data_IF_577821911650
#
_entry.id   IF_577821911650
#
_cell.length_a   1.000
_cell.length_b   1.000
_cell.length_c   1.000
_cell.angle_alpha   90.00
_cell.angle_beta   90.00
_cell.angle_gamma   90.00
#
_symmetry.space_group_name_H-M   'P 1'
#
loop_
_entity.id
_entity.type
_entity.pdbx_description
1 polymer ?
#
# COMPACT_ATOMS: atom_id res chain seq x y z
N UNK A 1 -0.49 24.08 19.21
CA UNK A 1 -0.98 25.87 19.21
C UNK A 1 -2.20 25.45 20.88
N UNK A 2 -2.09 26.11 21.57
CA UNK A 2 -2.56 25.87 22.92
C UNK A 2 -3.81 27.31 23.35
N UNK A 3 -4.01 27.95 22.42
CA UNK A 3 -4.83 29.00 22.62
C UNK A 3 -6.73 28.58 22.66
N UNK A 4 -6.80 30.39 23.45
CA UNK A 4 -8.66 30.14 23.95
C UNK A 4 -9.11 29.51 22.71
N UNK A 5 -8.90 30.25 21.73
CA UNK A 5 -10.24 30.04 20.44
C UNK A 5 -10.42 28.10 19.90
N UNK A 6 -9.22 27.60 19.92
CA UNK A 6 -8.99 26.51 19.82
C UNK A 6 -9.92 25.67 20.92
N UNK A 7 -9.62 25.98 21.94
CA UNK A 7 -10.78 25.20 23.43
C UNK A 7 -12.14 25.62 23.31
N UNK A 8 -12.39 26.83 22.78
CA UNK A 8 -13.49 26.93 22.54
C UNK A 8 -14.57 26.14 21.13
N UNK A 9 -13.75 25.95 20.08
CA UNK A 9 -14.33 25.38 18.71
C UNK A 9 -14.38 23.94 19.09
N UNK A 10 -13.73 23.31 20.15
CA UNK A 10 -13.11 21.97 20.87
C UNK A 10 -14.58 21.79 21.27
N UNK A 11 -14.83 23.04 22.39
CA UNK A 11 -16.13 22.53 23.47
C UNK A 11 -17.45 22.40 22.58
N UNK A 12 -17.58 23.65 21.29
CA UNK A 12 -18.54 23.40 20.26
C UNK A 12 -18.30 22.26 19.68
N UNK A 13 -17.30 21.33 19.28
CA UNK A 13 -17.72 19.96 18.23
C UNK A 13 -17.79 19.30 19.39
N UNK A 14 -17.67 19.03 20.56
CA UNK A 14 -17.92 18.02 21.55
C UNK A 14 -19.25 18.30 21.71
N UNK A 15 -19.84 19.36 22.20
CA UNK A 15 -21.73 19.29 21.91
C UNK A 15 -22.14 18.94 21.05
N UNK A 16 -22.19 18.89 19.86
CA UNK A 16 -22.44 18.75 18.39
C UNK A 16 -22.48 17.36 18.82
N UNK A 17 -21.05 16.54 18.54
CA UNK A 17 -20.78 15.23 18.87
C UNK A 17 -22.04 14.60 19.63
N UNK A 18 -21.59 14.75 20.96
CA UNK A 18 -23.04 14.40 21.73
C UNK A 18 -24.26 14.61 21.31
N UNK A 19 -24.78 15.45 21.03
CA UNK A 19 -26.04 15.61 20.10
C UNK A 19 -26.43 14.31 18.67
N UNK A 20 -25.20 14.03 18.58
CA UNK A 20 -25.69 13.59 16.50
C UNK A 20 -25.02 11.75 16.95
N UNK A 21 -24.41 11.29 17.86
CA UNK A 21 -24.13 10.36 18.15
C UNK A 21 -24.21 10.08 19.42
N UNK A 22 -24.42 8.98 19.81
CA UNK A 22 -24.41 7.62 21.13
C UNK A 22 -22.80 8.31 21.87
N UNK A 23 -23.10 8.00 23.16
CA UNK A 23 -22.16 7.58 23.75
C UNK A 23 -20.41 6.55 23.21
N UNK A 24 -21.65 5.64 22.93
CA UNK A 24 -20.40 3.88 22.61
C UNK A 24 -20.37 4.87 21.70
N UNK A 25 -21.03 5.21 20.09
CA UNK A 25 -20.35 5.61 18.43
C UNK A 25 -18.88 7.00 18.93
N UNK A 26 -19.26 7.49 19.93
CA UNK A 26 -18.17 8.81 20.36
C UNK A 26 -17.10 7.64 20.68
N UNK A 27 -17.13 6.61 21.99
CA UNK A 27 -16.03 5.80 22.29
C UNK A 27 -15.41 5.10 21.12
N UNK A 28 -16.23 4.34 20.23
CA UNK A 28 -15.88 3.77 18.79
C UNK A 28 -14.82 4.62 18.25
N UNK A 29 -15.13 5.56 17.73
CA UNK A 29 -14.63 6.42 17.02
C UNK A 29 -13.34 6.97 17.64
N UNK A 30 -13.35 7.48 19.07
CA UNK A 30 -12.14 7.82 19.63
C UNK A 30 -10.96 6.54 19.52
N UNK A 31 -11.31 5.34 20.03
CA UNK A 31 -10.67 4.52 19.99
C UNK A 31 -10.13 3.93 18.41
N UNK A 32 -10.62 4.22 17.36
CA UNK A 32 -10.40 3.77 16.21
C UNK A 32 -9.52 4.69 16.03
N UNK A 33 -9.83 6.16 16.18
CA UNK A 33 -8.89 7.28 15.59
C UNK A 33 -7.32 7.04 16.14
N UNK A 34 -7.29 6.54 17.36
CA UNK A 34 -6.14 7.00 18.45
C UNK A 34 -4.98 6.23 17.87
N UNK A 35 -3.89 6.84 18.07
CA UNK A 35 -2.27 6.26 17.52
C UNK A 35 -1.78 5.00 18.84
N UNK A 36 -1.42 4.24 18.30
CA UNK A 36 -0.93 3.08 19.52
C UNK A 36 0.56 3.15 19.77
N UNK A 37 1.24 3.69 18.78
CA UNK A 37 2.36 3.23 18.85
C UNK A 37 2.97 2.62 17.55
N UNK A 38 4.11 2.08 16.96
CA UNK A 38 4.81 1.07 15.92
C UNK A 38 3.48 1.04 14.87
N UNK A 39 2.93 2.63 14.35
CA UNK A 39 2.30 2.57 13.41
C UNK A 39 0.99 1.92 13.65
N UNK A 40 0.48 1.77 14.86
CA UNK A 40 -1.02 0.89 14.83
C UNK A 40 -1.88 2.06 14.93
N UNK A 41 -2.67 2.44 13.95
CA UNK A 41 -4.08 3.24 14.18
C UNK A 41 -5.01 2.52 14.42
N UNK A 42 -6.01 3.04 15.31
CA UNK A 42 -7.22 2.38 15.79
C UNK A 42 -6.39 0.91 16.86
N UNK A 43 -8.13 0.42 17.41
CA UNK A 43 -7.60 -0.36 18.39
C UNK A 43 -7.49 -1.69 18.03
N UNK A 44 -8.29 -2.36 17.10
CA UNK A 44 -7.87 -3.03 16.40
C UNK A 44 -6.81 -3.95 15.65
N UNK A 45 -6.26 -2.50 15.32
CA UNK A 45 -4.76 -2.82 14.21
C UNK A 45 -3.83 -3.09 15.75
N UNK A 46 -3.65 -2.04 17.19
CA UNK A 46 -3.26 -2.30 17.97
C UNK A 46 -3.09 -3.52 18.64
N UNK A 47 -4.48 -4.27 18.65
CA UNK A 47 -4.47 -5.35 19.43
C UNK A 47 -4.11 -6.49 18.65
N UNK A 48 -4.14 -6.49 17.35
CA UNK A 48 -3.63 -7.62 16.74
C UNK A 48 -1.75 -7.42 16.46
N UNK A 49 -1.08 -6.21 16.39
CA UNK A 49 -0.03 -6.22 16.66
C UNK A 49 0.75 -6.28 17.65
N UNK A 50 0.37 -6.08 18.78
CA UNK A 50 0.85 -6.49 20.41
C UNK A 50 0.47 -7.58 20.64
N UNK A 51 -0.75 -8.11 20.07
CA UNK A 51 -1.12 -9.28 21.01
C UNK A 51 -1.77 -10.33 19.90
N UNK A 52 -1.73 -10.00 18.87
CA UNK A 52 -2.49 -11.32 17.70
C UNK A 52 -3.31 -11.59 17.80
N UNK A 53 -4.81 -10.34 18.55
CA UNK A 53 -6.04 -11.00 19.23
C UNK A 53 -6.51 -9.74 18.60
N UNK A 54 -8.03 -10.35 18.63
CA UNK A 54 -9.16 -9.35 18.26
C UNK A 54 -9.39 -8.51 19.37
N UNK A 55 -10.07 -7.08 19.02
CA UNK A 55 -10.07 -6.09 20.37
C UNK A 55 -11.31 -6.03 20.90
N UNK A 56 -12.31 -7.51 20.49
CA UNK A 56 -13.09 -8.22 21.16
C UNK A 56 -12.52 -9.23 22.27
N UNK A 57 -11.18 -9.48 22.01
CA UNK A 57 -11.13 -10.89 23.17
C UNK A 57 -9.94 -10.14 24.31
N UNK A 58 -9.55 -9.07 24.03
CA UNK A 58 -8.17 -8.44 24.53
C UNK A 58 -8.52 -8.61 26.15
N UNK A 59 -7.61 -9.36 27.30
CA UNK A 59 -7.51 -9.27 28.65
C UNK A 59 -7.59 -7.95 29.17
N UNK A 60 -8.07 -8.00 30.60
CA UNK A 60 -8.16 -6.65 31.16
C UNK A 60 -6.33 -6.17 31.19
N UNK A 61 -5.30 -7.06 31.42
CA UNK A 61 -4.26 -6.61 31.42
C UNK A 61 -3.72 -6.25 30.11
N UNK A 62 -4.31 -6.58 29.00
CA UNK A 62 -3.85 -6.22 27.43
C UNK A 62 -4.81 -4.73 27.34
N UNK A 63 -5.79 -4.84 27.77
CA UNK A 63 -6.85 -3.22 27.85
C UNK A 63 -6.25 -2.56 28.58
N UNK A 64 -5.89 -2.53 29.57
CA UNK A 64 -4.81 -1.78 30.63
C UNK A 64 -3.63 -1.57 29.88
N UNK A 65 -2.95 -2.13 29.22
CA UNK A 65 -1.37 -1.63 28.24
C UNK A 65 -1.90 -0.60 27.26
N UNK A 66 -3.40 -0.91 26.64
CA UNK A 66 -3.42 -0.34 24.99
C UNK A 66 -3.74 1.05 25.90
N UNK A 67 -4.21 1.38 26.87
CA UNK A 67 -4.68 2.53 27.41
C UNK A 67 -3.16 3.26 27.70
N UNK A 68 -2.37 2.73 28.49
CA UNK A 68 -1.60 3.51 29.00
C UNK A 68 -0.22 3.65 27.78
N UNK A 69 -0.38 2.78 26.77
CA UNK A 69 0.11 3.37 25.25
C UNK A 69 -0.75 4.72 24.89
N UNK A 70 -2.13 4.61 24.90
CA UNK A 70 -2.58 5.81 24.16
C UNK A 70 -2.35 7.23 24.91
N UNK A 71 -1.66 7.22 25.70
CA UNK A 71 -1.60 8.52 26.96
C UNK A 71 -0.15 9.01 26.52
N UNK A 72 0.69 8.98 25.74
CA UNK A 72 1.80 8.81 25.41
C UNK A 72 2.46 7.25 24.46
N UNK A 73 2.15 7.49 23.43
CA UNK A 73 2.79 6.00 22.39
C UNK A 73 3.83 6.04 22.40
N UNK A 74 5.20 7.18 22.32
CA UNK A 74 6.57 6.82 21.78
C UNK A 74 7.20 6.94 23.51
N UNK A 75 6.16 7.16 24.60
CA UNK A 75 6.88 6.51 25.96
C UNK A 75 6.50 5.41 26.27
N UNK A 76 5.50 5.16 26.28
CA UNK A 76 4.94 4.05 26.75
C UNK A 76 4.55 2.81 25.43
N UNK A 77 5.42 2.63 24.44
CA UNK A 77 5.57 1.80 23.46
C UNK A 77 6.18 0.36 23.91
N UNK A 78 5.48 -0.64 24.51
CA UNK A 78 5.98 -1.60 24.80
C UNK A 78 7.13 -2.14 23.88
N UNK A 79 7.10 -2.23 22.70
CA UNK A 79 8.32 -2.98 21.96
C UNK A 79 9.73 -2.44 22.07
N UNK A 80 9.18 -0.61 21.99
CA UNK A 80 11.02 0.18 22.89
C UNK A 80 11.42 0.59 24.18
N UNK A 81 10.12 0.63 24.83
CA UNK A 81 10.53 0.77 26.68
C UNK A 81 9.53 -0.47 26.92
N UNK A 82 9.63 -1.46 27.11
CA UNK A 82 9.01 -2.79 28.21
C UNK A 82 8.45 -2.21 29.50
N UNK A 83 9.56 -2.10 29.98
CA UNK A 83 9.67 -1.75 31.75
C UNK A 83 8.68 -0.31 31.67
N UNK A 84 8.85 0.61 31.06
CA UNK A 84 8.06 1.89 31.38
C UNK A 84 6.58 1.57 31.04
N UNK A 85 6.09 0.67 29.46
CA UNK A 85 5.06 0.46 29.51
C UNK A 85 4.53 -0.42 30.40
N UNK A 86 4.96 -1.48 31.25
CA UNK A 86 4.60 -2.24 32.09
C UNK A 86 4.07 -1.32 33.32
N UNK A 87 4.87 -0.19 33.61
CA UNK A 87 4.79 0.58 34.60
C UNK A 87 3.41 0.81 34.73
N UNK A 88 3.37 1.44 33.14
CA UNK A 88 1.81 2.16 32.86
C UNK A 88 0.69 1.55 33.03
N UNK A 89 0.92 0.20 32.23
CA UNK A 89 -0.15 -0.66 32.56
C UNK A 89 -0.55 -1.13 33.75
N UNK A 90 0.39 -1.11 35.02
CA UNK A 90 -0.29 -1.31 36.21
C UNK A 90 -0.74 0.00 37.05
N UNK A 91 -0.18 1.34 36.73
CA UNK A 91 -0.79 2.55 37.07
C UNK A 91 -2.61 2.41 36.50
N UNK A 92 -3.12 1.63 35.57
CA UNK A 92 -4.14 1.96 34.82
C UNK A 92 -4.40 0.97 35.42
N UNK A 93 -4.32 -0.34 35.85
CA UNK A 93 -4.67 -1.18 36.65
C UNK A 93 -5.34 -0.70 37.79
N UNK A 94 -4.44 0.00 38.70
CA UNK A 94 -4.93 0.09 40.11
C UNK A 94 -5.58 1.67 39.75
N UNK A 95 -5.63 2.33 38.87
CA UNK A 95 -6.87 3.35 38.63
C UNK A 95 -8.28 2.58 38.80
N UNK A 96 -8.28 1.70 38.12
CA UNK A 96 -9.03 0.71 37.74
C UNK A 96 -9.89 -0.24 39.00
N UNK A 97 -8.96 -0.43 39.38
CA UNK A 97 -9.09 -1.26 40.80
C UNK A 97 -10.06 -0.05 42.09
N UNK A 98 -8.98 1.14 41.76
CA UNK A 98 -9.63 1.99 43.03
C UNK A 98 -11.03 2.40 42.42
N UNK A 99 -11.44 2.87 41.23
CA UNK A 99 -12.63 2.87 41.16
C UNK A 99 -13.99 1.86 40.84
N UNK A 100 -13.36 0.36 41.14
CA UNK A 100 -14.54 -0.20 41.33
C UNK A 100 -14.88 -0.98 40.25
N UNK A 101 -14.14 -0.36 39.07
CA UNK A 101 -14.43 -1.05 37.56
C UNK A 101 -13.80 -2.62 37.44
N UNK A 102 -12.55 -2.96 38.71
CA UNK A 102 -12.30 -4.43 38.65
C UNK A 102 -12.31 -4.65 39.89
N UNK A 103 -12.35 -6.14 40.04
CA UNK A 103 -12.60 -6.84 41.45
C UNK A 103 -10.72 -7.15 42.00
N UNK A 104 -10.72 -7.44 43.04
CA UNK A 104 -9.38 -7.36 43.80
C UNK A 104 -8.76 -8.73 43.43
N UNK A 105 -9.43 -9.59 42.56
CA UNK A 105 -9.10 -10.57 41.86
C UNK A 105 -8.56 -10.64 40.40
N UNK A 106 -9.36 -9.78 40.28
CA UNK A 106 -9.36 -9.54 38.19
C UNK A 106 -7.87 -8.53 38.67
N UNK A 107 -7.62 -7.44 39.71
CA UNK A 107 -6.65 -6.39 39.70
C UNK A 107 -5.00 -7.62 39.89
N UNK A 108 -5.08 -8.95 40.91
CA UNK A 108 -4.16 -9.17 40.91
C UNK A 108 -3.72 -10.29 40.16
N UNK A 109 -4.56 -10.84 39.45
CA UNK A 109 -4.57 -12.03 37.90
C UNK A 109 -3.93 -11.10 36.84
N UNK A 110 -4.38 -9.96 36.98
CA UNK A 110 -3.91 -8.74 35.37
C UNK A 110 -2.39 -8.17 35.81
N UNK A 111 -2.08 -8.16 36.95
CA UNK A 111 -0.89 -7.81 37.53
C UNK A 111 0.29 -8.84 37.42
N UNK A 112 -0.36 -10.63 37.61
CA UNK A 112 0.64 -11.71 37.66
C UNK A 112 0.92 -12.00 35.84
N UNK A 113 0.40 -11.54 35.01
CA UNK A 113 -0.47 -11.65 33.49
C UNK A 113 1.33 -11.63 33.02
N UNK A 114 1.82 -11.93 31.96
CA UNK A 114 3.21 -11.79 31.76
C UNK A 114 2.87 -10.71 30.75
N UNK A 115 1.80 -10.58 29.98
CA UNK A 115 1.88 -9.94 28.94
C UNK A 115 2.75 -10.39 27.88
N UNK A 116 2.49 -11.49 26.85
CA UNK A 116 3.30 -12.10 26.08
C UNK A 116 2.53 -11.44 24.78
N UNK A 117 4.04 -10.50 24.42
CA UNK A 117 3.53 -9.38 23.20
C UNK A 117 4.05 -10.61 22.08
N UNK A 118 3.09 -10.55 20.93
CA UNK A 118 3.40 -11.49 20.21
C UNK A 118 4.21 -10.47 19.27
N UNK A 119 4.70 -9.00 19.05
CA UNK A 119 4.56 -8.13 18.79
C UNK A 119 4.80 -8.71 17.13
N UNK A 120 3.27 -8.67 16.34
CA UNK A 120 3.00 -9.24 15.46
C UNK A 120 3.89 -8.20 14.17
N UNK A 121 4.92 -8.31 13.47
CA UNK A 121 5.50 -8.04 12.60
C UNK A 121 5.11 -8.74 11.78
N UNK A 122 3.90 -8.14 11.10
CA UNK A 122 3.49 -7.05 9.75
C UNK A 122 4.81 -6.43 9.61
N UNK A 123 5.65 -6.82 9.45
CA UNK A 123 7.05 -6.53 8.91
C UNK A 123 6.69 -5.20 8.55
N UNK A 124 7.61 -4.05 10.12
CA UNK A 124 7.15 -2.79 9.71
C UNK A 124 6.99 -1.78 8.89
N UNK A 125 7.36 -2.25 7.81
CA UNK A 125 6.45 -1.80 6.92
C UNK A 125 5.78 -2.54 6.13
N UNK A 126 4.34 -1.33 5.46
CA UNK A 126 3.65 -1.52 5.58
C UNK A 126 3.57 -2.77 3.95
N UNK A 127 2.63 -4.17 4.12
CA UNK A 127 2.55 -4.93 3.72
C UNK A 127 3.54 -4.39 2.31
N UNK A 128 4.89 -4.93 1.91
CA UNK A 128 5.48 -4.56 1.15
C UNK A 128 5.39 -5.25 -0.06
N UNK A 129 4.38 -5.80 0.28
CA UNK A 129 3.46 -6.45 -1.18
C UNK A 129 3.39 -6.18 -2.43
N UNK A 130 3.82 -6.61 -3.82
CA UNK A 130 3.25 -5.80 -4.94
C UNK A 130 1.98 -5.74 -4.92
N UNK A 131 1.61 -6.24 -4.60
CA UNK A 131 -0.28 -6.37 -4.45
C UNK A 131 -0.98 -5.29 -3.63
N UNK A 132 -0.27 -5.29 -2.38
CA UNK A 132 -0.40 -4.10 -1.60
C UNK A 132 0.19 -2.61 -2.02
N UNK A 133 1.35 -2.17 -2.52
CA UNK A 133 1.55 -1.35 -2.77
C UNK A 133 0.99 -0.81 -4.27
N UNK A 134 0.14 -1.48 -5.45
CA UNK A 134 -0.06 -1.46 -6.21
C UNK A 134 -1.74 -1.28 -6.43
N UNK A 135 -2.26 -1.84 -5.18
CA UNK A 135 -3.48 -1.53 -4.51
C UNK A 135 -3.61 0.06 -3.83
N UNK A 136 -2.84 0.21 -3.03
CA UNK A 136 -2.91 1.39 -2.14
C UNK A 136 -2.65 2.60 -3.27
N UNK A 137 -1.63 2.73 -4.36
CA UNK A 137 -1.63 3.43 -5.40
C UNK A 137 -2.68 3.66 -6.15
N UNK A 138 -3.37 2.95 -6.73
CA UNK A 138 -4.79 2.86 -7.26
C UNK A 138 -5.87 3.47 -6.58
N UNK A 139 -5.81 3.10 -4.88
CA UNK A 139 -6.54 3.79 -4.38
C UNK A 139 -6.66 5.30 -3.85
N UNK A 140 -5.60 5.54 -3.30
CA UNK A 140 -5.17 7.19 -3.51
C UNK A 140 -5.45 8.03 -5.11
N UNK A 141 -5.02 7.32 -6.40
CA UNK A 141 -5.44 7.94 -7.53
C UNK A 141 -6.69 7.97 -7.78
N UNK A 142 -7.52 6.78 -7.15
CA UNK A 142 -9.08 6.88 -7.64
C UNK A 142 -10.01 7.96 -6.60
N UNK A 143 -9.23 8.15 -4.97
CA UNK A 143 -9.62 9.22 -4.16
C UNK A 143 -9.35 10.82 -4.73
N UNK A 144 -8.00 10.83 -5.44
CA UNK A 144 -7.72 11.87 -6.05
C UNK A 144 -8.62 12.76 -7.16
N UNK A 145 -9.03 11.29 -7.76
CA UNK A 145 -10.02 11.08 -9.31
C UNK A 145 -11.02 11.97 -8.82
N UNK A 146 -11.86 11.26 -8.15
CA UNK A 146 -13.34 11.79 -7.48
C UNK A 146 -13.13 13.17 -6.47
N UNK A 147 -12.16 13.82 -6.57
CA UNK A 147 -11.98 14.95 -5.57
C UNK A 147 -11.98 16.14 -6.47
N UNK A 148 -11.67 15.22 -7.86
CA UNK A 148 -11.60 16.82 -8.97
C UNK A 148 -9.97 16.48 -9.29
N UNK A 149 -9.37 16.00 -8.89
CA UNK A 149 -7.91 15.63 -9.85
C UNK A 149 -7.91 15.42 -11.10
N UNK A 150 -7.08 15.94 -12.06
CA UNK A 150 -7.17 15.70 -13.53
C UNK A 150 -5.71 15.47 -13.65
N UNK A 151 -5.80 13.68 -13.90
CA UNK A 151 -4.62 13.63 -14.21
C UNK A 151 -4.28 14.14 -15.80
N UNK A 152 -2.83 14.31 -16.01
CA UNK A 152 -2.03 15.02 -17.18
C UNK A 152 -1.03 14.09 -17.53
N UNK A 153 -1.23 13.65 -18.84
CA UNK A 153 -0.23 12.41 -19.45
C UNK A 153 0.79 13.23 -21.13
N UNK A 154 0.51 14.72 -20.85
CA UNK A 154 1.10 15.37 -22.15
C UNK A 154 1.74 17.06 -21.59
N UNK A 155 2.97 17.46 -21.60
CA UNK A 155 2.62 18.69 -20.98
C UNK A 155 3.44 19.72 -22.27
N UNK A 156 3.39 20.74 -22.23
CA UNK A 156 3.72 21.85 -22.90
C UNK A 156 5.01 22.14 -22.59
N UNK A 157 5.71 21.99 -21.72
CA UNK A 157 7.09 22.37 -21.01
C UNK A 157 7.71 21.49 -20.01
N UNK A 158 8.82 20.94 -19.92
CA UNK A 158 9.42 21.00 -18.45
C UNK A 158 9.17 21.61 -17.12
N UNK A 159 8.50 22.72 -17.28
CA UNK A 159 8.35 23.74 -16.43
C UNK A 159 6.76 22.69 -16.00
N UNK A 160 5.93 23.26 -17.01
CA UNK A 160 4.30 22.81 -16.57
C UNK A 160 4.37 20.77 -16.10
N UNK A 161 5.63 20.53 -16.27
CA UNK A 161 5.72 19.43 -16.25
C UNK A 161 6.02 18.57 -14.21
N UNK A 162 6.88 19.64 -13.93
CA UNK A 162 7.64 20.02 -12.48
C UNK A 162 6.52 20.14 -11.93
N UNK A 163 5.70 21.72 -11.98
CA UNK A 163 4.68 22.00 -11.68
C UNK A 163 3.73 21.50 -11.27
N UNK A 164 3.02 20.20 -12.33
CA UNK A 164 2.38 19.16 -12.04
C UNK A 164 2.41 18.15 -11.11
N UNK A 165 3.69 17.32 -11.33
CA UNK A 165 4.98 16.58 -10.08
C UNK A 165 4.44 16.72 -9.04
N UNK A 166 4.77 18.39 -8.62
CA UNK A 166 4.73 19.00 -7.34
C UNK A 166 3.42 18.99 -6.93
N UNK A 167 1.93 18.87 -7.49
CA UNK A 167 0.74 19.50 -7.18
C UNK A 167 0.51 17.61 -6.88
N UNK A 168 0.98 16.51 -8.03
CA UNK A 168 0.34 15.41 -7.86
C UNK A 168 0.96 15.01 -6.64
N UNK A 169 2.26 15.07 -6.44
CA UNK A 169 3.06 14.46 -4.58
C UNK A 169 2.23 14.93 -3.92
N UNK A 170 1.24 16.60 -3.75
CA UNK A 170 1.32 17.13 -2.56
C UNK A 170 -0.13 16.32 -2.49
N UNK A 171 -0.82 16.14 -3.31
CA UNK A 171 -2.43 15.81 -3.43
C UNK A 171 -2.33 14.00 -2.70
N UNK A 172 -1.61 13.54 -3.73
CA UNK A 172 -1.35 12.12 -3.15
C UNK A 172 -0.63 11.99 -2.08
N UNK A 173 0.17 12.25 -1.23
CA UNK A 173 0.37 12.40 0.37
C UNK A 173 -0.53 12.82 1.13
N UNK A 174 -1.49 13.69 0.99
CA UNK A 174 -3.01 13.58 1.51
C UNK A 174 -3.75 12.64 1.32
N UNK A 175 -4.26 12.39 0.56
CA UNK A 175 -5.42 10.87 0.14
C UNK A 175 -4.15 9.80 0.97
N UNK A 176 -3.11 9.52 0.65
CA UNK A 176 -2.21 8.48 1.03
C UNK A 176 -2.23 8.22 2.68
N UNK A 177 -2.13 9.44 3.95
CA UNK A 177 -2.50 9.71 4.93
C UNK A 177 -3.80 9.10 5.31
N UNK A 178 -4.78 9.78 4.41
CA UNK A 178 -5.94 9.44 4.54
C UNK A 178 -6.44 8.58 4.56
N UNK A 179 -6.22 7.41 3.39
CA UNK A 179 -6.44 5.95 3.64
C UNK A 179 -5.89 5.37 4.71
N UNK A 180 -4.52 5.59 4.65
CA UNK A 180 -3.80 4.98 6.02
C UNK A 180 -4.43 4.90 7.34
N UNK A 181 -5.40 6.22 7.48
CA UNK A 181 -5.62 6.78 9.00
C UNK A 181 -7.51 6.42 9.22
N UNK A 182 -7.63 6.54 7.62
CA UNK A 182 -8.95 6.62 7.83
C UNK A 182 -10.23 5.68 7.90
N UNK A 183 -9.55 4.34 8.22
CA UNK A 183 -10.16 3.18 8.56
C UNK A 183 -10.92 2.37 6.74
N UNK A 184 -10.62 2.90 5.94
CA UNK A 184 -10.97 2.47 4.58
C UNK A 184 -10.82 0.81 4.46
N UNK A 185 -12.00 -0.04 4.53
CA UNK A 185 -11.63 -1.47 3.71
C UNK A 185 -11.86 -1.01 2.18
N UNK A 186 -10.42 -1.56 1.33
CA UNK A 186 -10.33 -2.03 0.41
C UNK A 186 -10.68 -3.22 -0.22
N UNK A 187 -11.26 -3.54 -0.91
CA UNK A 187 -11.92 -4.85 -1.65
C UNK A 187 -10.93 -5.01 -3.08
N UNK A 188 -10.08 -5.48 -3.77
CA UNK A 188 -9.53 -6.12 -4.68
C UNK A 188 -9.55 -6.67 -5.51
N UNK A 189 -9.33 -6.52 -6.80
CA UNK A 189 -9.76 -7.66 -7.86
C UNK A 189 -8.43 -8.78 -7.64
N UNK A 190 -7.36 -8.74 -6.79
CA UNK A 190 -6.31 -9.16 -6.69
C UNK A 190 -6.86 -10.82 -6.52
N UNK A 191 -6.19 -11.80 -7.55
CA UNK A 191 -6.60 -13.42 -7.34
C UNK A 191 -4.95 -13.76 -6.47
N UNK A 192 -5.70 -14.52 -4.92
CA UNK A 192 -4.26 -15.10 -4.16
C UNK A 192 -3.58 -15.90 -4.89
N UNK A 193 -4.23 -16.76 -5.32
CA UNK A 193 -3.86 -17.87 -5.79
C UNK A 193 -3.03 -17.83 -6.85
N UNK A 194 -3.68 -17.38 -8.34
CA UNK A 194 -3.06 -16.28 -9.02
C UNK A 194 -1.77 -15.50 -8.99
N UNK A 195 -2.27 -14.62 -8.00
CA UNK A 195 -0.62 -14.02 -7.10
C UNK A 195 0.32 -14.78 -6.54
N UNK A 196 -0.01 -16.00 -5.84
CA UNK A 196 1.30 -17.22 -5.57
C UNK A 196 1.82 -17.97 -6.36
N UNK A 197 0.75 -18.14 -7.56
CA UNK A 197 1.21 -18.73 -8.62
C UNK A 197 2.17 -17.94 -9.49
N UNK A 198 1.87 -16.64 -9.88
CA UNK A 198 2.76 -15.82 -10.72
C UNK A 198 3.67 -15.80 -10.09
N UNK A 199 4.09 -15.48 -8.59
CA UNK A 199 5.53 -15.05 -8.17
C UNK A 199 6.28 -16.41 -7.37
N UNK A 200 5.47 -17.65 -7.73
CA UNK A 200 6.50 -19.07 -8.00
C UNK A 200 7.03 -19.24 -9.08
N UNK A 201 6.39 -18.97 -10.31
CA UNK A 201 6.73 -19.04 -11.85
C UNK A 201 7.83 -18.17 -12.22
N UNK A 202 8.20 -17.08 -11.76
CA UNK A 202 8.77 -15.98 -12.15
C UNK A 202 9.87 -16.62 -11.25
N UNK A 203 10.01 -16.93 -9.58
CA UNK A 203 11.08 -16.98 -9.51
C UNK A 203 11.78 -18.59 -9.90
N UNK A 204 11.39 -19.83 -10.15
CA UNK A 204 11.73 -20.91 -10.88
C UNK A 204 12.09 -20.72 -12.26
N UNK A 205 11.32 -19.32 -13.28
CA UNK A 205 11.83 -18.84 -14.62
C UNK A 205 13.50 -18.41 -14.24
N UNK A 206 13.37 -17.59 -13.23
CA UNK A 206 14.75 -16.33 -13.50
C UNK A 206 15.75 -17.48 -12.18
N UNK A 207 15.58 -17.98 -11.59
CA UNK A 207 16.88 -19.14 -11.31
C UNK A 207 17.38 -19.71 -12.27
N UNK A 208 17.23 -19.86 -13.30
CA UNK A 208 17.65 -20.94 -13.92
C UNK A 208 18.59 -20.23 -15.22
N UNK A 209 18.47 -18.58 -15.09
CA UNK A 209 19.20 -17.68 -15.81
C UNK A 209 20.28 -17.23 -14.93
N UNK A 210 20.06 -16.62 -13.64
CA UNK A 210 20.67 -15.93 -12.60
C UNK A 210 20.45 -16.04 -11.30
N UNK A 211 21.07 -16.99 -10.14
CA UNK A 211 20.92 -16.37 -9.39
C UNK A 211 21.94 -15.71 -8.31
N UNK A 212 22.85 -14.99 -9.23
CA UNK A 212 23.17 -13.88 -8.31
C UNK A 212 22.60 -12.80 -7.17
N UNK A 213 23.38 -12.90 -6.51
CA UNK A 213 22.90 -11.59 -5.20
C UNK A 213 23.50 -10.56 -5.26
N UNK A 214 22.99 -9.20 -5.01
CA UNK A 214 23.94 -8.36 -4.55
C UNK A 214 24.45 -8.02 -2.84
N UNK A 215 25.54 -7.21 -2.35
CA UNK A 215 25.90 -7.03 -1.09
C UNK A 215 24.92 -6.84 0.05
N UNK A 216 23.62 -6.87 -0.27
CA UNK A 216 22.33 -6.75 0.76
C UNK A 216 21.91 -7.80 0.38
N UNK A 217 21.95 -9.08 -0.73
CA UNK A 217 21.56 -9.97 -0.49
C UNK A 217 19.95 -10.48 -1.42
N UNK A 218 20.12 -9.11 -1.93
CA UNK A 218 19.09 -9.15 -3.12
C UNK A 218 19.50 -9.60 -4.69
N UNK A 219 18.39 -10.34 -5.29
CA UNK A 219 18.85 -10.77 -6.77
C UNK A 219 19.19 -9.98 -7.71
N UNK A 220 20.33 -10.24 -8.49
CA UNK A 220 20.57 -9.29 -9.37
C UNK A 220 19.74 -9.00 -10.34
N UNK A 221 19.46 -10.18 -10.66
CA UNK A 221 18.23 -10.27 -11.96
C UNK A 221 16.73 -9.99 -11.21
N UNK A 222 15.94 -9.34 -11.91
CA UNK A 222 14.81 -8.69 -11.38
C UNK A 222 14.30 -8.92 -12.39
N UNK A 223 12.48 -9.18 -12.23
CA UNK A 223 11.32 -9.10 -13.09
C UNK A 223 10.30 -8.21 -12.91
N UNK A 224 9.51 -7.67 -14.02
CA UNK A 224 7.94 -7.67 -13.46
C UNK A 224 6.84 -8.19 -14.51
N UNK A 225 5.86 -8.52 -13.68
CA UNK A 225 4.52 -8.54 -14.79
C UNK A 225 3.36 -8.39 -13.97
N UNK A 226 2.29 -8.43 -14.70
CA UNK A 226 0.98 -8.55 -14.45
C UNK A 226 0.19 -8.92 -14.92
N UNK A 227 -0.76 -9.69 -14.70
CA UNK A 227 -1.96 -10.33 -14.93
C UNK A 227 -2.73 -9.86 -15.32
N UNK A 228 -3.75 -9.36 -16.39
CA UNK A 228 -4.94 -8.41 -16.06
C UNK A 228 -5.86 -9.12 -17.07
N UNK A 229 -7.38 -9.22 -16.37
CA UNK A 229 -8.40 -10.20 -17.19
C UNK A 229 -8.92 -9.33 -18.17
N UNK A 230 -8.71 -9.88 -19.56
CA UNK A 230 -9.46 -9.39 -21.03
C UNK A 230 -10.91 -8.80 -20.93
N UNK A 231 -11.46 -8.97 -20.33
CA UNK A 231 -12.87 -8.62 -20.24
C UNK A 231 -13.04 -7.82 -19.66
N UNK A 232 -12.82 -7.70 -18.34
CA UNK A 232 -13.04 -6.45 -17.25
C UNK A 232 -11.79 -5.28 -17.09
N UNK A 233 -10.60 -5.75 -17.64
CA UNK A 233 -9.47 -4.84 -17.82
C UNK A 233 -8.81 -5.00 -16.26
N UNK A 234 -9.30 -6.03 -15.30
CA UNK A 234 -8.57 -5.65 -13.91
C UNK A 234 -7.56 -6.64 -13.50
N UNK A 235 -6.53 -5.77 -12.97
CA UNK A 235 -5.50 -6.60 -12.63
C UNK A 235 -5.61 -8.35 -11.35
N UNK A 236 -5.34 -9.09 -11.98
CA UNK A 236 -5.65 -10.04 -11.12
C UNK A 236 -4.57 -10.51 -10.02
N UNK A 237 -3.16 -10.54 -10.84
CA UNK A 237 -2.01 -10.69 -10.45
C UNK A 237 -1.03 -9.76 -10.46
N UNK A 238 0.05 -9.11 -9.56
CA UNK A 238 1.11 -8.32 -10.04
C UNK A 238 2.22 -8.52 -8.97
N UNK A 239 3.50 -8.61 -9.76
CA UNK A 239 4.69 -8.84 -9.05
C UNK A 239 5.70 -7.60 -9.91
N UNK A 240 6.46 -7.20 -9.17
CA UNK A 240 7.21 -5.93 -9.08
C UNK A 240 8.56 -6.24 -9.14
N UNK A 241 9.27 -7.57 -8.99
CA UNK A 241 10.72 -8.10 -8.66
C UNK A 241 10.86 -9.46 -8.17
N UNK A 242 12.06 -10.10 -7.67
CA UNK A 242 12.04 -11.45 -6.96
C UNK A 242 11.53 -11.45 -5.75
N UNK A 243 12.08 -10.18 -4.59
CA UNK A 243 11.95 -10.41 -3.33
C UNK A 243 10.10 -9.79 -3.00
N UNK A 244 9.74 -10.44 -1.53
CA UNK A 244 8.53 -11.11 -1.06
C UNK A 244 8.24 -9.21 -0.64
N UNK A 245 9.27 -8.10 -0.12
CA UNK A 245 9.43 -7.05 0.35
C UNK A 245 10.58 -6.29 -0.19
N UNK A 246 10.17 -5.69 -1.52
CA UNK A 246 11.11 -4.45 -1.85
C UNK A 246 10.18 -3.45 -2.01
N UNK A 247 10.52 -2.30 -1.88
CA UNK A 247 10.08 -1.12 -1.92
C UNK A 247 9.76 -0.74 -3.68
N UNK A 248 10.36 -0.88 -4.48
CA UNK A 248 9.76 -0.83 -5.69
C UNK A 248 8.89 -1.54 -6.56
N UNK A 249 8.26 -1.61 -7.06
CA UNK A 249 7.25 -2.33 -7.78
C UNK A 249 7.75 -2.27 -9.16
N UNK A 250 8.26 -2.59 -9.82
CA UNK A 250 8.59 -2.47 -10.80
C UNK A 250 7.82 -2.38 -12.43
N UNK A 251 6.26 -3.05 -11.97
CA UNK A 251 5.69 -2.97 -12.54
C UNK A 251 5.24 -1.95 -13.17
N UNK A 252 4.88 -1.07 -12.42
CA UNK A 252 4.58 0.47 -12.63
C UNK A 252 5.43 1.67 -12.15
N UNK A 253 6.56 1.38 -11.38
CA UNK A 253 7.99 2.52 -10.72
C UNK A 253 9.01 2.83 -11.76
N UNK A 254 8.92 1.67 -12.82
CA UNK A 254 10.08 1.21 -13.29
C UNK A 254 9.96 1.35 -14.88
N UNK A 255 9.82 2.80 -15.39
CA UNK A 255 9.45 2.94 -16.81
C UNK A 255 10.97 2.55 -18.04
N UNK A 256 11.11 1.69 -18.36
CA UNK A 256 11.38 0.97 -19.77
C UNK A 256 11.31 1.40 -21.14
N UNK A 257 12.20 1.58 -21.81
CA UNK A 257 11.86 1.07 -23.43
C UNK A 257 11.04 -0.23 -23.71
N UNK A 258 9.95 0.21 -24.71
CA UNK A 258 9.07 -1.31 -24.77
C UNK A 258 10.07 -1.93 -25.89
N UNK A 259 10.87 -1.81 -26.79
CA UNK A 259 11.23 -1.98 -27.67
C UNK A 259 10.56 -2.95 -28.79
N UNK A 260 10.68 -3.89 -29.25
CA UNK A 260 9.60 -4.03 -30.10
C UNK A 260 8.66 -4.80 -29.73
N UNK A 261 8.01 -5.19 -28.28
CA UNK A 261 6.76 -5.12 -27.83
C UNK A 261 5.64 -4.08 -27.86
N UNK A 262 6.43 -3.38 -28.87
CA UNK A 262 5.68 -1.91 -28.58
C UNK A 262 4.52 -2.04 -29.91
N UNK A 263 5.20 -2.71 -31.23
CA UNK A 263 4.64 -3.00 -32.56
C UNK A 263 2.87 -3.41 -32.56
N UNK A 264 2.29 -4.68 -31.90
CA UNK A 264 1.36 -4.76 -31.70
C UNK A 264 0.18 -3.16 -31.86
N UNK A 265 0.31 -2.32 -30.61
CA UNK A 265 -0.05 -1.28 -30.76
C UNK A 265 0.18 -0.09 -31.35
N UNK A 266 1.24 0.31 -31.74
CA UNK A 266 1.98 1.71 -32.24
C UNK A 266 1.98 1.38 -34.05
N UNK A 267 2.20 -0.12 -34.38
CA UNK A 267 2.38 -0.66 -35.78
C UNK A 267 1.42 -0.95 -36.19
N UNK A 268 0.77 -2.57 -35.74
CA UNK A 268 -0.41 -3.13 -36.40
C UNK A 268 -1.76 -2.69 -35.46
N UNK A 269 -1.76 -2.07 -35.40
CA UNK A 269 -3.27 -1.94 -34.45
C UNK A 269 -3.59 -0.40 -35.03
N UNK A 270 -3.25 0.81 -35.49
CA UNK A 270 -3.49 1.68 -36.25
C UNK A 270 -3.44 0.76 -38.16
N UNK A 271 -2.28 -0.01 -38.41
CA UNK A 271 -2.58 0.05 -39.89
C UNK A 271 -3.51 -0.96 -39.91
N UNK A 272 -4.13 -2.03 -38.82
CA UNK A 272 -5.75 -3.08 -39.11
C UNK A 272 -6.81 -1.85 -39.25
N UNK A 273 -6.81 -0.72 -38.07
CA UNK A 273 -7.75 0.24 -37.90
C UNK A 273 -8.22 0.96 -38.54
N UNK A 274 -7.08 1.75 -39.08
CA UNK A 274 -7.17 2.85 -39.90
C UNK A 274 -6.55 2.84 -41.57
N UNK A 275 -5.73 1.64 -41.75
CA UNK A 275 -4.99 1.63 -42.97
C UNK A 275 -5.56 0.27 -43.73
N UNK A 276 -6.76 -0.03 -43.27
CA UNK A 276 -7.50 -1.36 -43.96
C UNK A 276 -6.66 -2.35 -44.41
N UNK A 277 -5.45 -2.73 -44.17
CA UNK A 277 -4.09 -3.77 -43.78
C UNK A 277 -5.25 -4.97 -42.91
N UNK A 278 -4.65 -6.72 -43.54
CA UNK A 278 -4.90 -7.05 -42.72
C UNK A 278 -4.17 -8.04 -42.35
N UNK A 279 -3.83 -9.15 -41.28
CA UNK A 279 -2.68 -10.09 -41.66
C UNK A 279 -1.98 -10.73 -42.48
N UNK A 280 -2.95 -10.98 -43.48
CA UNK A 280 -2.62 -11.44 -45.04
C UNK A 280 -2.30 -10.30 -46.08
N UNK A 281 -2.21 -8.84 -45.74
CA UNK A 281 -2.03 -8.04 -46.29
C UNK A 281 -0.78 -8.40 -46.56
N UNK A 282 0.30 -7.76 -48.02
CA UNK A 282 1.59 -8.07 -48.18
C UNK A 282 1.99 -6.56 -48.61
N UNK A 283 3.21 -6.14 -47.93
CA UNK A 283 4.03 -5.17 -47.66
C UNK A 283 5.23 -5.63 -48.62
N UNK A 284 6.16 -4.63 -49.07
CA UNK A 284 6.94 -4.61 -50.12
C UNK A 284 8.53 -4.60 -48.77
N UNK A 285 9.53 -5.18 -48.28
CA UNK A 285 10.11 -5.51 -47.00
C UNK A 285 11.60 -4.95 -48.56
N UNK A 286 11.72 -4.02 -48.59
CA UNK A 286 13.20 -3.11 -49.83
C UNK A 286 13.84 -2.24 -48.82
N UNK A 287 14.78 -1.85 -49.41
CA UNK A 287 15.41 -0.88 -48.88
C UNK A 287 14.42 0.65 -49.07
N UNK A 288 14.54 1.48 -47.88
CA UNK A 288 13.66 2.88 -48.35
C UNK A 288 14.74 4.02 -48.96
N UNK A 289 13.80 4.13 -49.94
CA UNK A 289 14.61 6.18 -50.41
C UNK A 289 14.62 6.94 -49.56
N UNK A 290 15.99 7.52 -49.66
CA UNK A 290 16.28 8.62 -48.72
C UNK A 290 17.41 8.67 -47.16
N UNK A 291 17.23 9.51 -46.51
CA UNK A 291 18.65 9.31 -45.51
C UNK A 291 18.55 8.52 -44.28
N UNK A 292 16.98 7.82 -43.87
CA UNK A 292 17.22 6.66 -42.57
C UNK A 292 16.73 5.91 -44.24
N UNK A 293 17.59 4.91 -43.99
CA UNK A 293 17.43 3.73 -44.41
C UNK A 293 17.78 2.39 -43.43
N UNK A 294 16.42 2.09 -42.83
CA UNK A 294 16.78 0.92 -41.95
C UNK A 294 16.78 -0.19 -42.05
N UNK A 295 17.54 -1.40 -41.92
CA UNK A 295 18.09 -2.68 -42.22
C UNK A 295 17.27 -3.73 -41.24
N UNK A 296 16.98 -4.92 -41.75
CA UNK A 296 16.10 -5.69 -41.17
C UNK A 296 17.54 -6.43 -40.10
N UNK A 297 17.47 -7.06 -38.68
CA UNK A 297 18.22 -7.10 -37.87
C UNK A 297 19.54 -8.65 -38.56
N UNK A 298 19.02 -9.04 -39.60
CA UNK A 298 19.77 -10.22 -40.36
C UNK A 298 20.49 -9.41 -41.86
N UNK A 299 20.26 -8.33 -42.21
CA UNK A 299 20.58 -7.04 -42.98
C UNK A 299 20.19 -7.69 -44.70
N UNK A 300 19.30 -8.43 -44.69
CA UNK A 300 18.49 -9.26 -45.79
C UNK A 300 17.26 -8.53 -45.99
N UNK A 301 16.52 -8.13 -47.17
CA UNK A 301 15.62 -7.52 -47.24
C UNK A 301 15.01 -9.04 -48.24
N UNK A 302 13.43 -8.97 -47.96
CA UNK A 302 12.60 -10.87 -48.06
C UNK A 302 11.92 -10.05 -49.45
N UNK A 303 11.81 -9.08 -49.76
CA UNK A 303 10.35 -8.34 -50.75
C UNK A 303 9.08 -8.69 -50.37
N UNK A 304 7.98 -9.30 -51.00
CA UNK A 304 6.66 -9.43 -50.33
C UNK A 304 6.63 -10.51 -49.54
N UNK A 305 6.49 -9.82 -47.94
CA UNK A 305 5.52 -10.31 -46.74
C UNK A 305 4.66 -10.06 -46.22
N UNK A 306 3.59 -10.96 -45.34
CA UNK A 306 2.85 -10.44 -44.97
C UNK A 306 2.89 -9.79 -43.61
N UNK A 307 1.87 -8.66 -43.64
CA UNK A 307 1.95 -7.77 -42.23
C UNK A 307 2.18 -8.73 -41.01
#
# INVERSE_FOLDING_TARGET
DKTIDRKLTEMIASLEMEKSYSKEQILEMYLNSNFYGSNCYGIQAACKYYFGCDASDVTISQAAMLIGISNAPTKYNPETNYELAICKRNQVLNTMYNQKIITEKQYNEALEDPLDLILYKETSDLPTSYEFSYTLKCSIEYLMEINGFNFKYLFDSSEDEQDYINQYNKIYSKYKEEILTGGYRIYTSIDKDKQLELLQISKNVLSQYDNSLSEDGRHLLQTSSMCIDNETGYVRAIIGGQEDNEYINRAYQSPRQPGSSIKPILDYAPAFDILDYHPSSMILDSPLEGKYQPKNHDGYYRGNISV
#
